data_IF_521620979204
#
_entry.id   IF_521620979204
#
_cell.length_a   1.000
_cell.length_b   1.000
_cell.length_c   1.000
_cell.angle_alpha   90.00
_cell.angle_beta   90.00
_cell.angle_gamma   90.00
#
_symmetry.space_group_name_H-M   'P 1'
#
loop_
_entity.id
_entity.type
_entity.pdbx_description
1 polymer ?
#
# COMPACT_ATOMS: atom_id res chain seq x y z
N UNK A 1 -19.56 -4.30 7.76
CA UNK A 1 -19.58 -5.39 8.75
C UNK A 1 -20.27 -4.95 10.19
N UNK A 2 -21.29 -5.00 10.38
CA UNK A 2 -22.10 -4.91 11.50
C UNK A 2 -21.99 -5.87 12.37
N UNK A 3 -20.83 -5.31 13.95
CA UNK A 3 -20.66 -6.69 14.68
C UNK A 3 -21.51 -6.01 15.89
N UNK A 4 -22.64 -6.46 16.10
CA UNK A 4 -23.81 -6.79 17.10
C UNK A 4 -23.50 -7.64 18.05
N UNK A 5 -22.40 -7.69 18.95
CA UNK A 5 -22.02 -8.86 20.19
C UNK A 5 -22.35 -8.28 21.61
N UNK A 6 -21.83 -8.94 22.37
CA UNK A 6 -22.16 -8.57 23.87
C UNK A 6 -20.73 -7.54 23.95
N UNK A 7 -19.83 -8.22 23.10
CA UNK A 7 -17.84 -7.56 23.30
C UNK A 7 -17.86 -7.42 22.01
N UNK A 8 -17.86 -6.84 21.33
CA UNK A 8 -17.66 -6.39 19.78
C UNK A 8 -15.85 -6.36 19.75
N UNK A 9 -15.55 -5.58 20.76
CA UNK A 9 -14.05 -5.42 21.13
C UNK A 9 -13.21 -6.63 21.38
N UNK A 10 -13.51 -7.37 22.06
CA UNK A 10 -12.56 -9.03 21.62
C UNK A 10 -12.68 -9.20 20.43
N UNK A 11 -13.19 -9.31 19.46
CA UNK A 11 -13.88 -9.69 18.05
C UNK A 11 -13.14 -8.99 16.95
N UNK A 12 -12.94 -7.39 17.48
CA UNK A 12 -12.45 -6.72 16.21
C UNK A 12 -11.20 -6.82 15.88
N UNK A 13 -10.09 -7.59 16.66
CA UNK A 13 -8.53 -7.60 16.37
C UNK A 13 -8.43 -9.48 15.24
N UNK A 14 -9.38 -10.02 15.14
CA UNK A 14 -9.88 -11.11 14.59
C UNK A 14 -10.46 -11.32 13.32
N UNK A 15 -11.01 -9.95 13.07
CA UNK A 15 -11.68 -9.31 11.20
C UNK A 15 -10.39 -8.82 10.83
N UNK A 16 -9.95 -9.85 9.24
CA UNK A 16 -8.98 -9.50 8.67
C UNK A 16 -9.70 -8.47 7.34
N UNK A 17 -10.74 -9.43 6.78
CA UNK A 17 -11.67 -8.92 5.41
C UNK A 17 -12.52 -7.93 5.89
N UNK A 18 -13.09 -6.73 5.90
CA UNK A 18 -14.24 -6.04 6.06
C UNK A 18 -14.03 -4.45 5.51
N UNK A 19 -14.78 -4.38 4.57
CA UNK A 19 -14.96 -2.33 3.83
C UNK A 19 -15.05 -1.44 5.03
N UNK A 20 -15.70 -2.04 6.30
CA UNK A 20 -15.81 -1.18 7.48
C UNK A 20 -16.62 -2.01 8.99
N UNK A 21 -15.71 -1.66 9.94
CA UNK A 21 -16.58 -1.95 11.19
C UNK A 21 -17.10 -1.43 11.97
N UNK A 22 -18.42 -1.47 11.84
CA UNK A 22 -19.62 -0.94 12.55
C UNK A 22 -19.79 -1.39 14.24
N UNK A 23 -19.50 -1.13 14.88
CA UNK A 23 -19.38 -2.10 16.67
C UNK A 23 -20.45 -2.07 17.44
N UNK A 24 -21.65 -2.44 17.84
CA UNK A 24 -22.32 -2.74 18.71
C UNK A 24 -23.60 -1.70 18.31
N UNK A 25 -24.69 -1.74 18.63
CA UNK A 25 -26.27 -1.09 18.26
C UNK A 25 -26.36 -0.12 18.09
N UNK A 26 -25.75 0.95 18.77
CA UNK A 26 -25.34 2.53 18.49
C UNK A 26 -24.42 2.75 17.11
N UNK A 27 -23.94 1.61 16.65
CA UNK A 27 -23.13 2.44 15.60
C UNK A 27 -23.40 1.64 14.29
N UNK A 28 -24.99 1.81 13.94
CA UNK A 28 -25.71 1.49 12.66
C UNK A 28 -25.10 2.01 11.74
N UNK A 29 -25.15 0.94 10.69
CA UNK A 29 -24.61 1.09 9.14
C UNK A 29 -24.75 2.62 8.17
N UNK A 30 -26.34 2.89 8.69
CA UNK A 30 -26.67 4.21 8.31
C UNK A 30 -25.88 5.58 8.55
N UNK A 31 -25.14 4.99 9.51
CA UNK A 31 -24.32 6.62 10.29
C UNK A 31 -23.24 6.80 9.46
N UNK A 32 -22.47 5.66 8.93
CA UNK A 32 -21.26 5.79 8.01
C UNK A 32 -21.25 5.90 7.41
N UNK A 33 -22.51 5.84 6.58
CA UNK A 33 -22.97 5.92 5.18
C UNK A 33 -23.49 7.74 4.87
N UNK A 34 -23.55 8.32 6.22
CA UNK A 34 -23.96 9.65 5.91
C UNK A 34 -23.18 10.84 6.78
N UNK A 35 -23.06 10.37 8.28
CA UNK A 35 -22.54 11.88 9.14
C UNK A 35 -21.61 11.17 10.18
N UNK A 36 -21.10 10.14 10.27
CA UNK A 36 -19.73 9.50 11.05
C UNK A 36 -18.46 9.87 11.03
N UNK A 37 -18.45 10.17 9.53
CA UNK A 37 -16.98 10.92 9.36
C UNK A 37 -16.52 10.29 7.76
N UNK A 38 -16.05 8.60 8.35
CA UNK A 38 -15.51 7.46 7.36
C UNK A 38 -15.97 7.85 6.02
N UNK A 39 -15.62 7.33 4.90
CA UNK A 39 -16.28 6.80 3.45
C UNK A 39 -16.88 5.92 3.77
N UNK A 40 -18.33 5.89 2.84
CA UNK A 40 -19.05 4.94 2.38
C UNK A 40 -18.71 4.22 1.28
N UNK A 41 -17.75 4.70 0.10
CA UNK A 41 -17.12 4.27 -0.79
C UNK A 41 -16.22 3.02 -0.12
N UNK A 42 -16.80 1.54 -0.77
CA UNK A 42 -15.98 0.64 0.26
C UNK A 42 -16.12 0.02 -1.18
N UNK A 43 -14.91 -1.05 -0.41
CA UNK A 43 -14.88 -2.42 -1.42
C UNK A 43 -16.12 -3.17 -1.21
N UNK A 44 -16.66 -4.00 -2.34
CA UNK A 44 -18.01 -4.86 -2.72
C UNK A 44 -17.38 -5.87 -3.55
N UNK A 45 -18.09 -6.94 -3.74
CA UNK A 45 -17.67 -8.89 -4.26
C UNK A 45 -16.38 -8.83 -3.78
N UNK A 46 -16.15 -8.94 -2.68
CA UNK A 46 -15.05 -9.83 -2.24
C UNK A 46 -13.90 -9.01 -2.08
N UNK A 47 -13.95 -7.91 -2.58
CA UNK A 47 -13.03 -6.93 -2.99
C UNK A 47 -12.06 -6.38 -1.71
N UNK A 48 -12.70 -6.63 -0.27
CA UNK A 48 -12.24 -6.39 0.93
C UNK A 48 -11.11 -7.05 1.24
N UNK A 49 -11.11 -7.96 0.38
CA UNK A 49 -9.23 -8.88 0.87
C UNK A 49 -7.72 -8.41 0.21
N UNK A 50 -7.81 -7.08 -0.36
CA UNK A 50 -6.67 -6.80 -1.06
C UNK A 50 -7.27 -4.90 -1.30
N UNK A 51 -8.24 -4.73 -1.56
CA UNK A 51 -8.88 -3.30 -1.04
C UNK A 51 -9.20 -2.72 -0.40
N UNK A 52 -8.92 -1.35 -0.19
CA UNK A 52 -9.33 -0.39 1.20
C UNK A 52 -10.39 0.24 0.67
N UNK A 53 -11.33 1.37 1.94
CA UNK A 53 -11.60 2.10 1.73
C UNK A 53 -11.59 3.15 0.18
N UNK A 54 -12.01 3.75 0.19
CA UNK A 54 -11.78 5.11 -0.23
C UNK A 54 -11.00 5.90 0.32
N UNK A 55 -9.85 6.77 0.24
CA UNK A 55 -8.86 7.50 0.97
C UNK A 55 -8.81 8.70 -0.03
N UNK A 56 -7.94 9.58 1.00
CA UNK A 56 -7.23 11.08 0.41
C UNK A 56 -6.04 10.39 -0.90
N UNK A 57 -5.26 8.96 -0.45
CA UNK A 57 -4.54 8.28 -1.20
C UNK A 57 -4.90 8.04 -2.55
N UNK A 58 -6.44 7.70 -2.53
CA UNK A 58 -6.82 7.61 -3.97
C UNK A 58 -6.68 8.98 -4.85
N UNK A 59 -6.40 9.55 -4.77
CA UNK A 59 -6.27 10.88 -5.57
C UNK A 59 -5.17 11.28 -5.46
N UNK A 60 -4.06 10.93 -4.63
CA UNK A 60 -2.36 11.43 -5.06
C UNK A 60 -1.57 10.78 -5.62
N UNK A 61 -0.46 11.05 -6.41
CA UNK A 61 0.15 10.32 -7.02
C UNK A 61 1.54 10.44 -5.75
N UNK A 62 2.38 9.10 -5.58
CA UNK A 62 3.39 8.87 -4.86
C UNK A 62 4.22 9.33 -5.80
N UNK A 63 5.35 10.21 -6.38
CA UNK A 63 6.57 10.10 -7.26
C UNK A 63 7.68 9.62 -6.42
N UNK A 64 8.53 8.94 -6.83
CA UNK A 64 10.13 8.66 -6.19
C UNK A 64 10.91 9.44 -6.22
N UNK A 65 11.96 10.21 -6.00
CA UNK A 65 13.19 11.18 -6.14
C UNK A 65 14.41 10.18 -5.96
N UNK A 66 15.48 10.05 -6.81
CA UNK A 66 16.72 10.06 -6.66
C UNK A 66 17.56 10.69 -6.96
N UNK A 67 18.19 11.27 -6.14
CA UNK A 67 19.53 11.77 -6.29
C UNK A 67 21.02 11.32 -5.54
N UNK A 68 21.30 10.38 -6.29
CA UNK A 68 22.74 9.68 -5.72
C UNK A 68 23.73 10.91 -6.10
N UNK A 69 24.62 11.39 -5.40
CA UNK A 69 26.15 11.73 -5.66
C UNK A 69 27.02 11.22 -6.62
N UNK A 70 27.87 11.74 -7.06
CA UNK A 70 29.16 10.68 -8.08
C UNK A 70 29.40 9.43 -7.11
N UNK A 71 29.99 9.44 -5.78
CA UNK A 71 30.64 8.47 -5.44
C UNK A 71 29.34 7.44 -4.83
N UNK A 72 28.24 7.77 -4.00
CA UNK A 72 26.89 6.50 -4.24
C UNK A 72 26.95 6.09 -5.40
N UNK A 73 26.92 6.40 -6.45
CA UNK A 73 26.68 5.97 -7.22
C UNK A 73 27.86 5.01 -7.86
N UNK A 74 29.03 5.61 -8.33
CA UNK A 74 30.27 5.02 -8.31
C UNK A 74 29.92 3.27 -7.35
N UNK A 75 30.12 3.48 -6.12
CA UNK A 75 29.91 2.42 -4.86
C UNK A 75 28.53 1.36 -5.64
N UNK A 76 28.05 1.81 -6.10
CA UNK A 76 26.42 1.12 -5.93
C UNK A 76 26.48 0.26 -8.05
N UNK A 77 27.04 1.34 -8.91
CA UNK A 77 27.44 0.51 -10.16
C UNK A 77 27.69 -0.86 -9.97
N UNK A 78 28.96 -1.12 -9.64
CA UNK A 78 29.11 -2.69 -10.05
C UNK A 78 28.25 -3.61 -9.42
N UNK A 79 27.43 -3.37 -8.36
CA UNK A 79 26.48 -4.21 -7.94
C UNK A 79 25.52 -4.25 -9.11
N UNK A 80 24.78 -3.32 -9.49
CA UNK A 80 23.96 -3.25 -10.42
C UNK A 80 24.37 -3.94 -12.24
N UNK A 81 26.04 -3.68 -11.99
CA UNK A 81 26.13 -4.57 -13.23
C UNK A 81 26.14 -5.82 -13.11
N UNK A 82 26.44 -6.40 -12.35
CA UNK A 82 26.42 -7.78 -12.10
C UNK A 82 25.18 -8.39 -12.05
N UNK A 83 24.28 -7.84 -11.48
CA UNK A 83 22.99 -8.26 -11.43
C UNK A 83 22.29 -8.25 -12.56
N UNK A 84 22.66 -6.75 -13.75
CA UNK A 84 22.23 -6.92 -14.59
C UNK A 84 22.91 -7.69 -15.68
N UNK A 85 23.85 -8.62 -15.60
CA UNK A 85 24.63 -9.68 -15.94
C UNK A 85 24.00 -10.75 -15.75
N UNK A 86 23.76 -11.20 -15.30
CA UNK A 86 22.88 -12.53 -14.48
C UNK A 86 21.60 -12.25 -15.03
N UNK A 87 20.50 -11.12 -15.38
CA UNK A 87 19.28 -11.17 -16.07
C UNK A 87 19.92 -11.05 -17.41
N UNK A 88 20.79 -10.75 -18.01
CA UNK A 88 20.91 -10.62 -19.95
C UNK A 88 20.88 -9.34 -20.53
N UNK A 89 20.69 -8.62 -19.25
CA UNK A 89 20.31 -6.81 -19.91
C UNK A 89 21.82 -6.42 -20.04
N UNK A 90 22.71 -6.65 -20.94
CA UNK A 90 24.07 -6.35 -20.94
C UNK A 90 23.89 -4.72 -21.58
N UNK A 91 23.17 -4.47 -22.00
CA UNK A 91 23.08 -2.63 -22.02
C UNK A 91 22.64 -1.74 -20.66
N UNK A 92 22.30 -2.43 -19.77
CA UNK A 92 21.80 -1.57 -18.18
C UNK A 92 23.51 -2.21 -17.91
N UNK A 93 24.07 -3.22 -17.96
CA UNK A 93 25.36 -3.49 -17.08
C UNK A 93 26.39 -2.51 -17.88
N UNK A 94 26.49 -2.17 -18.66
CA UNK A 94 27.02 -1.66 -19.50
C UNK A 94 27.57 -0.07 -18.84
N UNK A 95 26.16 0.39 -18.72
CA UNK A 95 25.57 1.92 -18.56
C UNK A 95 26.14 2.01 -16.98
N UNK A 96 25.95 1.01 -16.35
CA UNK A 96 26.50 1.08 -14.67
C UNK A 96 27.57 0.92 -14.51
N UNK A 97 28.76 0.00 -15.49
CA UNK A 97 30.01 -0.04 -15.58
C UNK A 97 30.86 1.36 -16.20
N UNK A 98 29.81 2.07 -16.87
CA UNK A 98 30.61 3.05 -17.33
C UNK A 98 31.02 4.44 -16.21
N UNK A 99 30.18 3.79 -15.05
CA UNK A 99 30.38 4.92 -14.17
C UNK A 99 30.62 4.25 -12.69
N UNK A 100 31.96 3.10 -12.43
CA UNK A 100 32.10 2.55 -11.41
C UNK A 100 33.44 3.87 -10.99
N UNK A 101 34.10 4.33 -11.95
CA UNK A 101 35.05 5.08 -11.63
C UNK A 101 35.02 6.82 -11.52
#
# INVERSE_FOLDING_TARGET
LCLAVADPWALVGRIHNAGGLFLGEHSFEVLGDYVAGPTHVMPTMGTARFASPLTVRDFVKVISLFALSPAEAARLSESAARLAEAEGLTAHAAAARLRCE
#
